data_IF_443549770211
#
_entry.id   IF_443549770211
#
_cell.length_a   1.000
_cell.length_b   1.000
_cell.length_c   1.000
_cell.angle_alpha   90.00
_cell.angle_beta   90.00
_cell.angle_gamma   90.00
#
_symmetry.space_group_name_H-M   'P 1'
#
loop_
_entity.id
_entity.type
_entity.pdbx_description
1 polymer ?
#
# COMPACT_ATOMS: atom_id res chain seq x y z
N UNK A 1 -1.01 -22.10 -32.12
CA UNK A 1 -2.15 -21.43 -31.45
C UNK A 1 -2.36 -20.66 -30.10
N UNK A 2 -3.38 -19.79 -30.51
CA UNK A 2 -3.46 -18.96 -29.66
C UNK A 2 -3.87 -18.85 -28.38
N UNK A 3 -3.10 -19.16 -27.75
CA UNK A 3 -4.18 -19.02 -26.08
C UNK A 3 -3.90 -17.75 -25.30
N UNK A 4 -5.51 -16.73 -24.74
CA UNK A 4 -5.61 -15.68 -24.79
C UNK A 4 -4.47 -15.30 -23.07
N UNK A 5 -3.87 -15.04 -22.98
CA UNK A 5 -2.92 -14.80 -22.11
C UNK A 5 -3.56 -13.37 -21.19
N UNK A 6 -4.84 -13.26 -20.58
CA UNK A 6 -5.04 -12.28 -20.24
C UNK A 6 -5.99 -12.30 -18.49
N UNK A 7 -4.89 -13.06 -17.67
CA UNK A 7 -5.22 -12.75 -16.39
C UNK A 7 -3.40 -11.85 -15.47
N UNK A 8 -3.80 -10.69 -15.26
CA UNK A 8 -3.02 -10.04 -15.33
C UNK A 8 -3.24 -9.59 -13.79
N UNK A 9 -2.43 -10.67 -13.11
CA UNK A 9 -2.47 -10.48 -11.79
C UNK A 9 -1.80 -9.54 -11.31
N UNK A 10 -2.37 -8.37 -10.59
CA UNK A 10 -1.45 -7.24 -10.38
C UNK A 10 -1.31 -7.75 -8.33
N UNK A 11 0.34 -7.35 -8.40
CA UNK A 11 0.62 -7.67 -7.44
C UNK A 11 -0.04 -6.55 -6.23
N UNK A 12 -1.15 -6.68 -5.32
CA UNK A 12 -1.12 -6.15 -4.19
C UNK A 12 -0.43 -5.31 -3.66
N UNK A 13 0.72 -5.66 -3.28
CA UNK A 13 1.49 -5.01 -2.91
C UNK A 13 3.09 -5.42 -3.60
N UNK A 14 4.26 -4.68 -3.59
CA UNK A 14 5.58 -5.00 -4.31
C UNK A 14 6.70 -5.42 -3.56
N UNK A 15 6.68 -5.04 -2.23
CA UNK A 15 7.58 -5.25 -1.12
C UNK A 15 7.29 -4.71 0.17
N UNK A 16 7.35 -4.60 1.55
CA UNK A 16 7.84 -4.37 3.01
C UNK A 16 9.16 -3.78 3.25
N UNK A 17 9.23 -2.51 3.52
CA UNK A 17 10.28 -1.60 4.14
C UNK A 17 10.03 -1.62 5.78
N UNK A 18 11.54 -2.19 6.20
CA UNK A 18 11.01 -2.38 7.57
C UNK A 18 11.94 -1.76 8.31
N UNK A 19 12.29 -0.94 9.71
CA UNK A 19 13.05 -0.60 10.19
C UNK A 19 13.71 -1.43 11.15
N UNK A 20 15.33 -1.58 11.06
CA UNK A 20 16.12 -2.09 12.32
C UNK A 20 15.68 -2.15 13.49
N UNK A 21 14.94 -1.05 14.17
CA UNK A 21 14.77 -0.95 15.27
C UNK A 21 13.25 -0.11 15.54
N UNK A 22 12.90 -0.94 16.64
CA UNK A 22 11.55 -0.55 17.17
C UNK A 22 10.56 -1.34 16.34
N UNK A 23 10.51 -2.09 15.19
CA UNK A 23 9.87 -3.08 14.62
C UNK A 23 9.93 -4.40 14.90
N UNK A 24 8.91 -5.40 14.82
CA UNK A 24 8.89 -6.73 15.46
C UNK A 24 9.49 -7.42 13.57
N UNK A 25 10.98 -7.57 14.08
CA UNK A 25 11.85 -8.55 13.02
C UNK A 25 11.33 -9.59 12.22
N UNK A 26 11.38 -10.30 11.65
CA UNK A 26 10.88 -11.29 10.55
C UNK A 26 11.13 -12.75 11.22
N UNK A 27 10.22 -13.12 12.72
CA UNK A 27 10.59 -14.17 13.64
C UNK A 27 9.79 -15.05 13.09
N UNK A 28 9.69 -16.16 13.39
CA UNK A 28 9.04 -18.18 13.19
C UNK A 28 7.52 -17.69 13.60
N UNK A 29 7.22 -16.98 14.19
CA UNK A 29 5.63 -16.38 14.49
C UNK A 29 5.08 -15.69 13.15
N UNK A 30 5.97 -14.55 12.70
CA UNK A 30 5.43 -13.81 11.99
C UNK A 30 5.87 -15.09 9.99
N UNK A 31 6.50 -15.89 10.14
CA UNK A 31 6.74 -16.65 8.97
C UNK A 31 5.82 -17.59 8.65
N UNK A 32 4.85 -18.48 10.20
CA UNK A 32 4.07 -19.06 10.23
C UNK A 32 2.39 -17.64 9.94
N UNK A 33 2.48 -16.62 10.30
CA UNK A 33 0.89 -16.06 9.98
C UNK A 33 1.14 -16.04 8.35
N UNK A 34 2.52 -15.61 7.76
CA UNK A 34 2.50 -15.15 6.57
C UNK A 34 2.14 -16.13 5.53
N UNK A 35 1.52 -17.19 6.12
CA UNK A 35 1.46 -18.24 5.04
C UNK A 35 2.14 -18.60 3.56
N UNK A 36 3.27 -18.57 4.17
CA UNK A 36 4.18 -19.10 2.57
C UNK A 36 4.52 -17.08 1.72
N UNK A 37 3.73 -16.49 1.96
CA UNK A 37 4.27 -15.15 1.23
C UNK A 37 5.91 -14.22 1.34
N UNK A 38 6.86 -14.69 2.59
CA UNK A 38 7.93 -14.23 2.93
C UNK A 38 8.91 -15.11 1.90
N UNK A 39 7.88 -16.45 1.55
CA UNK A 39 9.23 -16.89 0.31
C UNK A 39 9.68 -16.04 -1.18
N UNK A 40 8.65 -15.33 -1.44
CA UNK A 40 9.01 -14.55 -2.58
C UNK A 40 8.56 -13.09 -2.94
N UNK A 41 8.28 -12.76 -1.80
CA UNK A 41 8.10 -11.33 -1.20
C UNK A 41 9.45 -10.16 -0.62
N UNK A 42 9.62 -9.55 -1.40
CA UNK A 42 10.93 -8.85 -1.20
C UNK A 42 10.90 -7.56 0.23
N UNK A 43 11.44 -8.31 1.17
CA UNK A 43 11.64 -7.28 2.37
C UNK A 43 13.12 -6.58 2.60
N UNK A 44 12.95 -5.24 2.78
CA UNK A 44 14.13 -4.36 3.14
C UNK A 44 14.44 -4.13 4.20
N UNK A 45 15.56 -3.97 5.17
CA UNK A 45 15.73 -3.50 6.30
C UNK A 45 16.55 -2.54 6.12
N UNK A 46 15.78 -1.58 6.71
CA UNK A 46 16.36 0.35 6.94
C UNK A 46 16.82 0.32 8.08
N UNK A 47 18.06 1.02 8.07
CA UNK A 47 18.65 2.01 9.52
C UNK A 47 17.80 2.77 10.10
N UNK A 48 17.76 4.06 9.09
CA UNK A 48 16.51 4.79 9.23
C UNK A 48 15.41 5.13 7.63
N UNK A 49 14.12 4.89 8.32
CA UNK A 49 13.29 4.91 7.69
C UNK A 49 12.91 6.31 7.15
N UNK A 50 13.21 7.14 7.82
CA UNK A 50 13.27 8.63 7.31
C UNK A 50 13.79 9.25 5.91
N UNK A 51 15.31 8.04 5.77
CA UNK A 51 16.24 8.29 4.47
C UNK A 51 15.25 7.48 3.58
N UNK A 52 15.54 6.10 3.54
CA UNK A 52 14.70 5.16 2.72
C UNK A 52 13.09 5.92 2.22
N UNK A 53 12.53 6.87 3.06
CA UNK A 53 11.17 7.26 2.55
C UNK A 53 11.74 8.67 1.20
N UNK A 54 12.13 9.25 1.67
CA UNK A 54 13.40 10.11 0.85
C UNK A 54 14.11 10.16 0.01
N UNK A 55 14.57 8.56 -0.27
CA UNK A 55 15.30 8.27 -1.72
C UNK A 55 13.77 7.70 -2.63
N UNK A 56 12.86 6.78 -2.02
CA UNK A 56 11.70 6.35 -2.37
C UNK A 56 10.81 7.69 -3.13
N UNK A 57 11.04 8.84 -2.27
CA UNK A 57 10.21 10.47 -3.09
C UNK A 57 11.13 10.66 -4.36
N UNK A 58 12.28 10.74 -3.66
CA UNK A 58 12.97 11.06 -5.08
C UNK A 58 12.99 10.35 -6.34
N UNK A 59 12.75 9.04 -6.11
CA UNK A 59 12.69 7.80 -7.08
C UNK A 59 11.41 8.07 -7.88
N UNK A 60 10.64 8.83 -7.37
CA UNK A 60 9.13 8.99 -8.67
C UNK A 60 8.00 8.69 -7.64
N UNK A 61 8.46 8.25 -6.17
CA UNK A 61 7.12 7.08 -5.65
C UNK A 61 6.22 8.22 -4.68
N UNK A 62 5.06 8.23 -4.51
CA UNK A 62 4.11 8.91 -3.78
C UNK A 62 3.92 8.42 -2.69
N UNK A 63 3.92 9.28 -1.31
CA UNK A 63 4.27 9.22 0.13
C UNK A 63 2.78 9.23 0.96
N UNK A 64 2.28 8.00 1.34
CA UNK A 64 1.04 7.90 2.01
C UNK A 64 1.32 7.44 3.01
N UNK A 65 0.34 8.38 4.27
CA UNK A 65 0.87 7.94 5.50
C UNK A 65 -0.37 7.61 6.44
N UNK A 66 -1.09 6.71 6.83
CA UNK A 66 -1.91 6.15 7.48
C UNK A 66 -2.20 6.86 8.78
N UNK A 67 -3.40 8.10 8.98
CA UNK A 67 -3.07 8.96 10.42
C UNK A 67 -5.02 8.09 10.97
N UNK A 68 -5.11 8.04 12.05
CA UNK A 68 -6.60 8.11 12.75
C UNK A 68 -6.95 9.74 12.46
N UNK A 69 -8.34 9.98 12.06
CA UNK A 69 -8.94 11.03 12.47
C UNK A 69 -8.24 12.07 11.84
N UNK A 70 -7.07 12.15 11.03
CA UNK A 70 -6.83 13.18 10.02
C UNK A 70 -6.44 12.99 8.93
N UNK A 71 -6.02 13.74 7.70
CA UNK A 71 -5.75 13.65 6.44
C UNK A 71 -7.03 13.23 5.80
N UNK A 72 -6.86 12.77 4.44
CA UNK A 72 -7.53 12.93 3.21
C UNK A 72 -8.31 11.57 3.57
N UNK A 73 -9.36 11.42 3.54
CA UNK A 73 -10.78 9.88 3.58
C UNK A 73 -9.74 8.80 2.39
N UNK A 74 -9.67 7.98 2.63
CA UNK A 74 -8.83 6.88 1.69
C UNK A 74 -9.10 6.47 0.82
N UNK A 75 -11.10 6.76 0.69
CA UNK A 75 -11.73 6.69 -0.72
C UNK A 75 -11.92 7.82 -1.23
N UNK A 76 -11.03 9.05 -1.19
CA UNK A 76 -11.31 10.30 -1.81
C UNK A 76 -9.91 10.58 -2.69
N UNK A 77 -8.87 9.37 -2.04
CA UNK A 77 -7.49 9.85 -2.41
C UNK A 77 -6.97 8.98 -3.67
N UNK A 78 -6.17 9.44 -5.06
CA UNK A 78 -5.75 8.50 -5.58
C UNK A 78 -4.76 7.89 -5.30
N UNK A 79 -4.54 6.82 -5.58
CA UNK A 79 -3.61 5.85 -5.22
C UNK A 79 -3.43 5.19 -6.67
N UNK A 80 -3.45 5.19 -7.91
CA UNK A 80 -3.06 4.74 -8.69
C UNK A 80 -1.63 5.42 -8.91
N UNK A 81 -0.53 4.44 -9.84
CA UNK A 81 0.52 4.66 -10.12
C UNK A 81 1.48 4.23 -8.77
N UNK A 82 2.74 4.53 -8.93
CA UNK A 82 3.60 4.32 -7.75
C UNK A 82 3.89 5.14 -6.68
N UNK A 83 3.29 3.65 -5.53
CA UNK A 83 2.74 4.38 -4.54
C UNK A 83 3.41 3.36 -3.09
N UNK A 84 4.27 4.30 -1.84
CA UNK A 84 4.39 3.78 -0.65
C UNK A 84 3.34 4.13 0.58
N UNK A 85 3.39 3.04 1.26
CA UNK A 85 2.16 3.30 2.34
C UNK A 85 2.93 3.05 3.39
N UNK A 86 2.78 3.75 4.32
CA UNK A 86 3.30 3.53 5.69
C UNK A 86 2.00 3.88 6.51
N UNK A 87 2.39 2.73 7.56
CA UNK A 87 1.90 2.21 8.43
C UNK A 87 2.26 2.78 10.01
N UNK A 88 1.66 3.81 10.82
CA UNK A 88 1.64 3.77 12.13
C UNK A 88 2.01 2.32 13.22
N UNK A 89 2.36 2.57 14.20
CA UNK A 89 2.15 1.47 15.32
C UNK A 89 1.13 1.69 16.08
N UNK A 90 0.51 0.60 16.57
CA UNK A 90 -0.42 0.56 17.29
C UNK A 90 -0.25 1.25 18.47
N UNK A 91 -1.49 2.05 18.87
CA UNK A 91 -1.71 3.09 20.18
C UNK A 91 -0.94 4.02 19.53
N UNK A 92 0.58 4.33 19.39
CA UNK A 92 1.12 5.68 18.76
C UNK A 92 0.88 6.15 17.84
N UNK A 93 0.24 5.51 16.77
CA UNK A 93 -0.21 5.63 15.67
C UNK A 93 1.22 6.22 14.54
N UNK A 94 1.55 7.09 13.98
CA UNK A 94 2.62 7.51 12.79
C UNK A 94 3.50 8.57 13.89
N UNK A 95 4.83 8.22 13.46
CA UNK A 95 5.71 9.61 14.25
C UNK A 95 5.70 10.55 13.79
N UNK A 96 5.91 11.85 14.21
CA UNK A 96 5.59 12.76 13.66
C UNK A 96 6.82 13.28 12.61
N UNK A 97 7.79 12.63 12.78
CA UNK A 97 8.96 12.44 11.67
C UNK A 97 8.64 11.76 10.74
N UNK A 98 8.15 10.77 11.00
CA UNK A 98 7.39 9.61 9.55
C UNK A 98 6.21 10.65 8.93
N UNK A 99 5.34 11.16 9.14
CA UNK A 99 4.12 12.42 8.81
C UNK A 99 5.32 13.38 8.12
N UNK A 100 5.92 13.79 9.02
CA UNK A 100 7.01 15.38 7.97
C UNK A 100 7.57 14.44 6.66
N UNK A 101 7.56 13.52 6.66
CA UNK A 101 8.15 12.80 5.38
C UNK A 101 6.99 12.41 4.10
N UNK A 102 5.48 12.28 4.52
CA UNK A 102 4.75 11.64 4.13
C UNK A 102 3.90 12.95 3.07
N UNK A 103 3.51 12.74 1.45
CA UNK A 103 3.41 13.71 0.64
C UNK A 103 1.86 13.75 1.22
N UNK A 104 1.38 13.00 1.66
CA UNK A 104 -0.01 12.83 2.18
C UNK A 104 -0.44 12.04 3.62
N UNK A 105 -1.54 12.46 4.58
CA UNK A 105 -1.84 11.68 5.38
C UNK A 105 -3.23 11.37 4.71
N UNK A 106 -3.44 10.04 5.07
CA UNK A 106 -4.92 9.19 4.77
C UNK A 106 -5.33 8.72 5.84
N UNK A 107 -6.84 9.11 5.92
CA UNK A 107 -7.64 8.01 6.90
C UNK A 107 -8.59 7.52 6.62
N UNK A 108 -8.97 6.25 7.80
CA UNK A 108 -9.98 4.98 7.24
C UNK A 108 -11.24 5.86 7.86
N UNK A 109 -12.23 6.04 6.93
CA UNK A 109 -13.48 6.70 7.93
C UNK A 109 -13.89 5.69 8.98
N UNK A 110 -13.92 5.72 9.82
CA UNK A 110 -14.69 5.04 11.21
C UNK A 110 -16.11 5.46 12.07
N UNK A 111 -17.41 4.70 11.71
CA UNK A 111 -18.32 5.56 12.42
C UNK A 111 -18.15 4.37 13.51
N UNK A 112 -18.26 5.06 14.90
CA UNK A 112 -18.48 4.38 16.39
C UNK A 112 -17.85 4.71 17.65
N UNK A 113 -17.64 4.42 18.87
CA UNK A 113 -16.56 4.65 20.00
C UNK A 113 -15.10 4.16 19.21
N UNK A 114 -14.67 3.52 18.98
CA UNK A 114 -13.37 2.97 18.48
C UNK A 114 -13.07 3.49 17.55
N UNK A 115 -11.62 4.30 18.06
CA UNK A 115 -10.70 5.69 17.87
C UNK A 115 -9.75 5.15 16.56
N UNK A 116 -9.21 4.41 16.68
CA UNK A 116 -8.90 3.92 15.20
C UNK A 116 -8.94 2.37 14.92
N UNK A 117 -8.23 1.48 13.76
CA UNK A 117 -8.31 0.26 13.32
C UNK A 117 -6.90 -0.71 14.41
N UNK A 118 -6.65 -1.49 14.34
CA UNK A 118 -5.68 -2.48 14.02
C UNK A 118 -4.54 -1.63 13.27
N UNK A 119 -3.46 -2.36 13.06
CA UNK A 119 -2.33 -1.83 12.12
C UNK A 119 -2.66 -2.67 11.05
N UNK A 120 -2.98 -4.06 11.02
CA UNK A 120 -3.22 -5.38 9.96
C UNK A 120 -4.71 -5.14 9.49
N UNK A 121 -5.53 -4.73 9.95
CA UNK A 121 -7.13 -4.43 9.08
C UNK A 121 -6.66 -2.70 8.73
N UNK A 122 -6.41 -2.17 8.84
CA UNK A 122 -6.06 -0.66 8.09
C UNK A 122 -4.99 -0.96 7.00
N UNK A 123 -4.06 -1.65 7.21
CA UNK A 123 -2.95 -1.79 6.41
C UNK A 123 -3.90 -2.90 4.86
N UNK A 124 -4.95 -4.15 5.32
CA UNK A 124 -5.52 -4.49 4.54
C UNK A 124 -6.57 -3.84 4.16
N UNK A 125 -7.42 -2.90 4.30
CA UNK A 125 -8.28 -1.69 3.73
C UNK A 125 -7.77 -1.28 2.89
N UNK A 126 -6.70 -0.48 2.99
CA UNK A 126 -5.71 0.44 2.18
C UNK A 126 -5.02 -0.47 0.99
N UNK A 127 -4.50 -1.60 1.16
CA UNK A 127 -4.29 -2.58 0.41
C UNK A 127 -5.49 -2.99 -0.94
N UNK A 128 -6.32 -3.27 -0.48
CA UNK A 128 -8.05 -3.28 -1.22
C UNK A 128 -8.10 -1.85 -2.15
N UNK A 129 -8.37 -1.06 -1.17
CA UNK A 129 -8.72 0.62 -2.02
C UNK A 129 -7.63 0.57 -3.16
N UNK A 130 -6.11 0.20 -2.82
CA UNK A 130 -5.20 0.70 -3.72
C UNK A 130 -5.45 -0.16 -5.09
N UNK A 131 -5.65 -1.73 -5.12
CA UNK A 131 -5.85 -2.75 -5.21
C UNK A 131 -7.85 -2.51 -6.26
N UNK A 132 -8.45 -1.81 -6.10
CA UNK A 132 -9.75 -1.63 -6.51
C UNK A 132 -9.58 -0.66 -7.81
N UNK A 133 -9.01 0.45 -6.84
CA UNK A 133 -8.59 1.68 -7.86
C UNK A 133 -7.74 1.28 -9.28
N UNK A 134 -6.72 0.30 -8.73
CA UNK A 134 -6.07 -0.05 -10.10
C UNK A 134 -6.36 -0.83 -11.01
N UNK A 135 -7.86 -1.86 -10.74
CA UNK A 135 -8.50 -2.70 -11.12
C UNK A 135 -9.37 -2.31 -12.05
N UNK A 136 -9.83 -1.16 -11.15
CA UNK A 136 -11.43 -0.47 -11.78
C UNK A 136 -10.33 0.23 -13.60
N UNK A 137 -8.61 0.84 -13.59
CA UNK A 137 -8.03 1.23 -14.84
C UNK A 137 -8.14 0.54 -15.73
N UNK A 138 -7.46 -0.96 -14.97
CA UNK A 138 -7.33 -2.50 -15.78
C UNK A 138 -8.73 -2.25 -16.88
N UNK A 139 -9.81 -2.30 -16.56
CA UNK A 139 -11.28 -2.66 -17.06
C UNK A 139 -11.49 -1.35 -18.10
N UNK A 140 -11.07 -0.58 -17.72
CA UNK A 140 -11.03 0.79 -19.05
C UNK A 140 -10.29 0.91 -19.83
N UNK A 141 -9.31 0.12 -20.01
CA UNK A 141 -8.18 -0.32 -21.02
C UNK A 141 -8.82 -1.16 -21.79
N UNK A 142 -9.02 -2.37 -21.25
CA UNK A 142 -9.82 -3.58 -21.71
C UNK A 142 -10.81 -3.15 -23.21
N UNK A 143 -11.64 -1.95 -22.73
CA UNK A 143 -12.83 -1.70 -23.69
C UNK A 143 -12.30 -1.13 -24.49
N UNK A 144 -11.43 0.22 -24.47
CA UNK A 144 -10.97 0.82 -25.17
C UNK A 144 -9.90 0.10 -26.31
N UNK A 145 -9.26 -0.65 -26.01
CA UNK A 145 -8.70 -1.87 -27.14
C UNK A 145 -9.88 -2.88 -27.73
N UNK A 146 -10.58 -2.96 -27.19
CA UNK A 146 -11.88 -3.71 -28.48
C UNK A 146 -12.90 -2.69 -29.07
N UNK A 147 -12.20 -1.55 -28.42
CA UNK A 147 -13.04 -0.69 -29.75
C UNK A 147 -12.37 0.19 -31.05
N UNK A 148 -11.42 -0.47 -31.21
CA UNK A 148 -10.54 -0.02 -32.11
C UNK A 148 -10.27 -1.48 -33.17
N UNK A 149 -10.79 -2.54 -32.47
CA UNK A 149 -10.70 -3.84 -32.83
C UNK A 149 -11.92 -3.56 -33.98
N UNK A 150 -13.32 -3.03 -33.52
CA UNK A 150 -14.01 -3.12 -34.41
C UNK A 150 -14.37 -2.50 -35.78
N UNK A 151 -13.35 -1.53 -35.70
CA UNK A 151 -13.63 -0.41 -36.68
C UNK A 151 -12.08 -0.64 -38.16
N UNK A 152 -12.10 -1.87 -38.50
CA UNK A 152 -10.80 -2.13 -39.57
C UNK A 152 -11.48 -3.21 -40.14
#
# INVERSE_FOLDING_TARGET
>A
EMTPKRIITLPISQGLVIPQRRAVGVTSTVRKVAAGALETFPIARVVNLSNALEQLKTAGFWIYGTAAGTGKLLHKVDLTGSVVLVIGSEGNGLSLRSQSCCDMLISIPLQGKTPSLNASAATAMVLYETYRQRWSDLLYIDSTSNEQIVKQ
#
